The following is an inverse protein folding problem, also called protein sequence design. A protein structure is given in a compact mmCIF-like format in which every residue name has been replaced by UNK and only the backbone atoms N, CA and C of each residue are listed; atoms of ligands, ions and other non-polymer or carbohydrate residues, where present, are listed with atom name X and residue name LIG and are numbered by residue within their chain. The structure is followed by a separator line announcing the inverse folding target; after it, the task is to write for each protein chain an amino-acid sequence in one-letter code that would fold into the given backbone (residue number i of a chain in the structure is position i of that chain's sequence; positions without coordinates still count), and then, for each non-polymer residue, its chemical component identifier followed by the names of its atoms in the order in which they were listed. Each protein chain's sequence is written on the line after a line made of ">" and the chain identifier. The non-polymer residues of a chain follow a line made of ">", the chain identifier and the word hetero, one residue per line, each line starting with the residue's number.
data_IF_261829006892
#
_entry.id   IF_261829006892
#
_cell.length_a   1.000
_cell.length_b   1.000
_cell.length_c   1.000
_cell.angle_alpha   90.00
_cell.angle_beta   90.00
_cell.angle_gamma   90.00
#
_symmetry.space_group_name_H-M   'P 1'
#
loop_
_entity.id
_entity.type
_entity.pdbx_description
1 polymer ?
#
# COMPACT_ATOMS: atom_id res chain seq x y z
N UNK A 1 -0.43 -10.90 -6.78
CA UNK A 1 -1.37 -11.30 -7.98
C UNK A 1 -2.21 -11.01 -8.37
N UNK A 2 -3.39 -10.58 -9.50
CA UNK A 2 -4.26 -9.56 -9.98
C UNK A 2 -5.19 -10.14 -10.67
N UNK A 3 -6.66 -9.88 -10.30
CA UNK A 3 -7.17 -10.63 -11.09
C UNK A 3 -8.59 -9.10 -11.63
N UNK A 4 -8.22 -8.29 -11.26
CA UNK A 4 -8.58 -7.05 -12.08
C UNK A 4 -7.62 -6.39 -12.88
N UNK A 5 -6.39 -6.14 -12.74
CA UNK A 5 -5.60 -5.53 -14.12
C UNK A 5 -5.07 -6.37 -15.23
N UNK A 6 -5.07 -7.85 -14.24
CA UNK A 6 -4.23 -8.59 -15.65
C UNK A 6 -5.29 -9.84 -15.88
N UNK A 7 -4.87 -10.13 -17.01
CA UNK A 7 -5.49 -11.12 -18.11
C UNK A 7 -4.74 -12.86 -18.03
N UNK A 8 -2.93 -12.68 -17.06
CA UNK A 8 -2.72 -14.08 -16.74
C UNK A 8 -3.54 -15.20 -16.19
N UNK A 9 -3.99 -16.06 -16.14
CA UNK A 9 -4.56 -17.03 -15.89
C UNK A 9 -4.02 -17.29 -14.29
N UNK A 10 -5.03 -17.31 -13.01
CA UNK A 10 -4.39 -17.35 -11.52
C UNK A 10 -3.10 -18.17 -11.26
N UNK A 11 -3.50 -19.94 -11.89
CA UNK A 11 -2.90 -20.40 -11.62
C UNK A 11 -1.44 -20.26 -12.06
N UNK A 12 -0.96 -19.70 -13.37
CA UNK A 12 0.34 -19.44 -14.07
C UNK A 12 0.60 -18.62 -13.17
N UNK A 13 0.19 -17.07 -12.36
CA UNK A 13 0.30 -15.94 -11.48
C UNK A 13 0.59 -16.63 -10.33
N UNK A 14 -0.21 -17.65 -9.46
CA UNK A 14 -0.04 -18.30 -8.29
C UNK A 14 1.73 -19.01 -8.60
N UNK A 15 1.75 -20.08 -9.25
CA UNK A 15 2.52 -20.82 -9.57
C UNK A 15 3.98 -19.66 -9.61
N UNK A 16 4.03 -18.64 -10.28
CA UNK A 16 5.30 -17.69 -10.13
C UNK A 16 5.60 -17.14 -8.88
N UNK A 17 4.29 -16.97 -8.29
CA UNK A 17 4.29 -16.48 -6.63
C UNK A 17 5.28 -17.30 -5.86
N UNK A 18 4.79 -18.21 -5.96
CA UNK A 18 5.71 -19.77 -4.93
C UNK A 18 6.67 -19.55 -5.52
N UNK A 19 7.06 -19.74 -6.49
CA UNK A 19 8.69 -19.75 -7.22
C UNK A 19 9.87 -18.44 -6.09
N UNK A 20 9.27 -17.25 -6.52
CA UNK A 20 9.63 -15.76 -6.45
C UNK A 20 9.65 -16.10 -4.85
N UNK A 21 8.96 -16.28 -4.30
CA UNK A 21 9.06 -16.25 -2.39
C UNK A 21 9.64 -17.32 -2.19
N UNK A 22 9.87 -18.56 -2.87
CA UNK A 22 11.08 -19.67 -2.61
C UNK A 22 11.97 -18.69 -2.45
N UNK A 23 12.56 -18.21 -3.75
CA UNK A 23 14.06 -17.41 -3.97
C UNK A 23 14.15 -16.12 -3.21
N UNK A 24 12.97 -15.67 -2.44
CA UNK A 24 13.12 -14.25 -1.91
C UNK A 24 13.69 -15.41 -0.03
N UNK A 25 13.02 -16.93 -0.26
CA UNK A 25 13.26 -17.23 1.05
C UNK A 25 14.89 -18.00 1.22
N UNK A 26 15.53 -18.65 0.26
CA UNK A 26 16.32 -18.53 -0.01
C UNK A 26 17.65 -17.67 0.16
N UNK A 27 17.25 -15.91 -0.16
CA UNK A 27 18.36 -15.43 -0.41
C UNK A 27 17.87 -14.87 1.28
N UNK A 28 16.81 -14.44 2.03
CA UNK A 28 16.74 -13.95 3.24
C UNK A 28 16.11 -12.86 2.65
N UNK A 29 15.50 -12.74 1.68
CA UNK A 29 14.98 -11.09 1.97
C UNK A 29 13.30 -11.53 1.38
N UNK A 30 12.88 -9.47 2.28
CA UNK A 30 11.57 -9.28 2.86
C UNK A 30 10.94 -8.79 0.99
N UNK A 31 9.71 -9.37 1.33
CA UNK A 31 8.59 -9.25 -0.37
C UNK A 31 7.96 -7.97 -0.48
N UNK A 32 7.77 -7.38 -1.12
CA UNK A 32 6.92 -6.41 -1.60
C UNK A 32 6.02 -6.72 -2.70
N UNK A 33 4.61 -7.27 -2.43
CA UNK A 33 3.25 -8.08 -3.16
C UNK A 33 2.64 -7.11 -3.25
N UNK A 34 2.06 -6.93 -4.61
CA UNK A 34 1.01 -6.58 -5.59
C UNK A 34 0.10 -7.77 -5.21
N UNK A 35 -1.22 -7.02 -4.02
CA UNK A 35 -2.35 -8.04 -4.03
C UNK A 35 -3.85 -8.23 -4.60
N UNK A 36 -3.70 -7.49 -5.58
CA UNK A 36 -5.54 -6.99 -6.52
C UNK A 36 -6.22 -8.11 -6.76
N UNK A 37 -7.29 -8.05 -6.03
CA UNK A 37 -8.28 -8.92 -6.17
C UNK A 37 -8.35 -10.29 -5.31
N UNK A 38 -7.12 -10.95 -4.73
CA UNK A 38 -7.17 -12.20 -4.74
C UNK A 38 -5.76 -12.24 -3.40
N UNK A 39 -6.64 -11.03 -2.33
CA UNK A 39 -6.18 -10.45 -0.98
C UNK A 39 -5.62 -12.08 0.22
N UNK A 40 -7.38 -12.73 -0.11
CA UNK A 40 -7.22 -13.95 0.56
C UNK A 40 -6.70 -15.12 0.25
N UNK A 41 -6.03 -15.23 -1.05
CA UNK A 41 -5.47 -16.36 -1.76
C UNK A 41 -4.20 -15.92 -1.51
N UNK A 42 -3.40 -14.86 -1.99
CA UNK A 42 -1.93 -14.48 -1.41
C UNK A 42 -1.94 -15.19 0.20
N UNK A 43 -2.83 -14.30 1.13
CA UNK A 43 -2.07 -14.64 2.58
C UNK A 43 -2.34 -15.69 3.04
N UNK A 44 -2.98 -16.63 2.60
CA UNK A 44 -3.00 -17.94 2.09
C UNK A 44 -1.11 -18.56 1.75
N UNK A 45 -0.84 -18.36 0.97
CA UNK A 45 0.09 -18.66 0.07
C UNK A 45 1.29 -17.87 1.21
N UNK A 46 1.46 -16.80 2.01
CA UNK A 46 1.86 -16.09 2.68
C UNK A 46 2.54 -17.07 4.08
N UNK A 47 1.66 -17.85 4.47
CA UNK A 47 1.86 -18.54 5.81
C UNK A 47 2.98 -19.40 5.49
N UNK A 48 4.22 -19.10 6.83
CA UNK A 48 5.28 -19.74 6.97
C UNK A 48 6.33 -19.14 6.48
N UNK A 49 5.72 -17.80 5.76
CA UNK A 49 6.70 -16.98 4.80
C UNK A 49 7.67 -16.78 6.20
N UNK A 50 9.38 -16.95 6.37
CA UNK A 50 10.10 -16.26 6.63
C UNK A 50 10.85 -14.85 7.07
N UNK A 51 10.58 -14.03 6.06
CA UNK A 51 10.85 -12.84 6.15
C UNK A 51 9.60 -11.79 6.49
N UNK A 52 10.20 -10.52 6.51
CA UNK A 52 9.05 -9.69 6.15
C UNK A 52 8.37 -9.74 5.06
N UNK A 53 6.80 -9.27 5.03
CA UNK A 53 5.98 -8.97 3.84
C UNK A 53 6.03 -7.51 3.71
N UNK A 54 5.57 -6.91 2.89
CA UNK A 54 5.52 -5.32 2.74
C UNK A 54 3.38 -5.68 1.69
N UNK A 55 2.57 -5.26 2.11
CA UNK A 55 1.49 -5.45 1.00
C UNK A 55 1.68 -3.97 0.49
N UNK A 56 1.76 -3.97 -1.30
CA UNK A 56 1.49 -2.68 -1.49
C UNK A 56 0.48 -2.47 -2.30
N UNK A 57 0.34 -0.96 -1.71
CA UNK A 57 -0.64 -0.50 -1.74
C UNK A 57 -1.92 -0.70 -2.23
N UNK A 58 -2.32 -1.55 -0.77
CA UNK A 58 -3.46 -2.55 -0.23
C UNK A 58 -4.79 -1.91 -0.63
N UNK A 59 -6.10 -2.65 -1.38
CA UNK A 59 -6.79 -2.20 -1.35
C UNK A 59 -7.83 -3.01 -1.44
N UNK A 60 -7.54 -4.16 -0.65
CA UNK A 60 -8.88 -5.09 -0.55
C UNK A 60 -9.71 -4.48 0.30
N UNK A 61 -11.01 -5.67 0.54
CA UNK A 61 -11.88 -5.29 2.10
C UNK A 61 -10.98 -5.07 3.12
N UNK A 62 -12.09 -4.20 3.97
CA UNK A 62 -11.34 -4.36 5.25
C UNK A 62 -11.53 -5.79 6.10
N UNK A 63 -12.30 -6.72 5.67
CA UNK A 63 -12.69 -8.16 6.20
C UNK A 63 -11.31 -8.87 5.42
N UNK A 64 -10.55 -8.64 4.13
CA UNK A 64 -9.56 -9.04 4.21
C UNK A 64 -8.14 -9.06 4.11
N UNK A 65 -8.18 -7.98 5.40
CA UNK A 65 -7.27 -7.29 5.91
C UNK A 65 -6.32 -7.95 7.08
N UNK A 66 -7.03 -8.59 7.47
CA UNK A 66 -7.13 -9.46 8.86
C UNK A 66 -5.99 -10.53 8.76
N UNK A 67 -6.29 -11.47 7.53
CA UNK A 67 -4.87 -11.89 7.38
C UNK A 67 -3.95 -11.67 7.25
N UNK A 68 -3.39 -10.52 6.90
CA UNK A 68 -2.30 -9.55 7.03
C UNK A 68 -1.71 -9.08 8.14
N UNK A 69 -2.92 -8.42 8.83
CA UNK A 69 -2.79 -8.32 9.79
C UNK A 69 -2.17 -9.35 11.23
N UNK A 70 -2.28 -10.39 10.75
CA UNK A 70 -2.41 -11.65 11.75
C UNK A 70 -0.54 -12.40 11.07
N UNK A 71 -0.37 -11.76 10.30
CA UNK A 71 0.93 -12.27 9.55
C UNK A 71 2.18 -11.12 9.84
N UNK A 72 1.63 -10.28 10.50
CA UNK A 72 2.45 -8.93 10.53
C UNK A 72 3.25 -8.57 9.56
N UNK A 73 2.31 -7.84 8.41
CA UNK A 73 2.44 -7.34 7.57
C UNK A 73 2.91 -5.57 7.29
N UNK A 74 3.80 -5.29 6.48
CA UNK A 74 4.05 -3.71 6.55
C UNK A 74 2.81 -3.62 5.55
N UNK A 75 2.64 -2.52 4.87
CA UNK A 75 1.43 -1.87 4.15
C UNK A 75 2.24 -0.37 3.83
N UNK A 76 2.17 -0.35 2.25
CA UNK A 76 2.32 1.06 1.65
C UNK A 76 0.66 1.99 1.54
N UNK A 77 0.73 3.28 1.98
CA UNK A 77 -0.38 3.75 1.48
C UNK A 77 -0.14 4.42 0.20
N UNK A 78 -0.74 4.52 -0.81
CA UNK A 78 -0.76 4.73 -1.78
C UNK A 78 -0.97 5.75 -2.10
N UNK A 79 -1.15 6.37 -3.51
CA UNK A 79 -1.03 8.35 -3.73
C UNK A 79 -2.52 8.44 -4.31
N UNK A 80 -3.13 7.85 -3.59
CA UNK A 80 -4.87 8.37 -3.00
C UNK A 80 -5.14 8.16 -1.78
N UNK A 81 -3.96 8.26 -0.56
CA UNK A 81 -4.66 8.09 0.63
C UNK A 81 -4.88 9.59 0.83
N UNK A 82 -3.89 10.57 1.12
CA UNK A 82 -4.25 11.80 1.38
C UNK A 82 -5.40 12.41 0.51
N UNK A 83 -5.91 11.80 -0.59
CA UNK A 83 -7.20 12.31 -1.10
C UNK A 83 -8.49 11.68 -0.27
N UNK A 84 -7.94 10.45 0.59
CA UNK A 84 -9.35 9.97 1.23
C UNK A 84 -9.42 10.01 2.35
N UNK A 85 -8.26 10.72 3.23
CA UNK A 85 -8.08 10.91 4.38
C UNK A 85 -7.80 12.11 5.12
N UNK A 86 -6.19 12.90 4.40
CA UNK A 86 -6.52 14.46 4.38
C UNK A 86 -7.27 15.45 4.71
N UNK A 87 -7.05 16.21 5.36
CA UNK A 87 -7.83 17.14 5.43
C UNK A 87 -7.79 18.39 4.86
N UNK A 88 -6.51 18.30 4.42
CA UNK A 88 -6.26 19.06 3.31
C UNK A 88 -6.19 18.76 1.56
N UNK A 89 -6.59 17.82 1.78
CA UNK A 89 -6.90 16.68 0.88
C UNK A 89 -6.41 17.74 -0.52
N UNK A 90 -5.63 18.08 -1.42
CA UNK A 90 -5.69 18.16 -2.89
C UNK A 90 -6.86 17.98 -3.45
N UNK A 91 -7.95 18.91 -3.82
CA UNK A 91 -8.94 17.79 -4.83
C UNK A 91 -8.97 17.50 -6.02
N UNK A 92 -7.84 18.21 -6.60
CA UNK A 92 -6.93 17.12 -7.96
C UNK A 92 -6.76 15.21 -7.63
N UNK A 93 -6.19 15.09 -6.92
CA UNK A 93 -6.26 13.85 -6.42
C UNK A 93 -7.62 13.23 -6.10
N UNK A 94 -8.71 13.23 -5.95
CA UNK A 94 -10.03 13.38 -5.76
C UNK A 94 -10.67 12.46 -6.85
N UNK A 95 -10.48 13.35 -8.23
CA UNK A 95 -11.04 13.39 -9.65
C UNK A 95 -11.13 11.93 -9.78
N UNK A 96 -10.39 11.02 -9.79
CA UNK A 96 -10.55 9.50 -10.34
C UNK A 96 -11.51 8.79 -10.13
N UNK A 97 -12.39 9.11 -8.59
CA UNK A 97 -12.81 8.13 -8.00
C UNK A 97 -13.87 8.95 -7.93
N UNK A 98 -15.38 8.00 -7.57
CA UNK A 98 -16.35 8.17 -7.17
C UNK A 98 -17.17 8.25 -5.91
N UNK A 99 -18.31 9.42 -5.51
CA UNK A 99 -18.42 9.16 -3.99
C UNK A 99 -18.62 7.98 -3.27
N UNK A 100 -18.75 6.99 -4.10
CA UNK A 100 -19.18 5.76 -3.29
C UNK A 100 -17.05 5.12 -3.18
N UNK A 101 -16.63 5.33 -4.04
CA UNK A 101 -15.05 5.02 -3.78
C UNK A 101 -14.61 5.70 -3.05
N UNK A 102 -14.93 6.59 -2.78
CA UNK A 102 -14.11 7.65 -2.04
C UNK A 102 -14.43 7.01 -0.50
N UNK A 103 -16.04 6.74 -0.38
CA UNK A 103 -16.20 6.37 0.79
C UNK A 103 -15.49 5.04 1.86
N UNK A 104 -15.29 4.18 0.55
CA UNK A 104 -14.78 2.74 0.69
C UNK A 104 -13.36 2.92 1.04
N UNK A 105 -12.47 3.52 0.59
CA UNK A 105 -11.24 3.50 0.58
C UNK A 105 -10.92 4.90 1.65
N UNK A 106 -11.68 5.96 2.29
CA UNK A 106 -11.91 6.00 3.34
C UNK A 106 -11.85 5.55 4.80
N UNK A 107 -12.94 4.93 4.26
CA UNK A 107 -13.40 3.46 5.48
C UNK A 107 -12.14 2.36 5.82
N UNK A 108 -11.73 1.80 4.81
CA UNK A 108 -10.25 0.80 4.80
C UNK A 108 -9.29 1.42 5.03
N UNK A 109 -8.55 2.98 4.84
CA UNK A 109 -7.46 3.86 5.33
C UNK A 109 -7.61 3.65 7.17
N UNK A 110 -9.15 4.52 7.47
CA UNK A 110 -9.51 4.95 9.17
C UNK A 110 -8.69 3.45 9.64
N UNK A 111 -9.62 2.10 9.21
CA UNK A 111 -9.09 0.99 9.91
C UNK A 111 -7.65 0.54 9.95
N UNK A 112 -7.11 0.51 8.40
CA UNK A 112 -5.26 0.38 8.56
C UNK A 112 -5.03 1.51 9.70
N UNK A 113 -5.50 2.73 9.52
CA UNK A 113 -4.53 3.43 10.69
C UNK A 113 -4.78 3.08 12.50
N UNK A 114 -6.17 2.18 12.39
CA UNK A 114 -6.49 2.28 13.51
C UNK A 114 -5.47 1.07 13.87
N UNK A 115 -5.56 0.07 13.19
CA UNK A 115 -4.84 -1.15 13.77
C UNK A 115 -3.47 -1.99 13.04
N UNK A 116 -3.05 -0.59 11.89
CA UNK A 116 -1.63 -1.00 11.80
C UNK A 116 -1.02 0.42 12.67
N UNK A 117 0.45 -0.35 13.63
CA UNK A 117 1.11 0.45 13.50
C UNK A 117 1.55 1.54 13.51
N UNK A 118 2.57 2.57 13.05
CA UNK A 118 2.88 3.61 12.31
C UNK A 118 4.15 2.82 11.94
N UNK A 119 4.79 2.06 12.99
CA UNK A 119 5.82 1.03 12.64
C UNK A 119 6.31 0.09 11.29
N UNK A 120 5.09 -0.24 10.85
CA UNK A 120 4.62 -1.05 9.55
C UNK A 120 4.50 0.04 8.59
N UNK A 121 4.44 1.38 8.84
CA UNK A 121 3.14 2.08 7.78
C UNK A 121 4.64 2.86 6.19
N UNK A 122 4.35 2.61 4.87
CA UNK A 122 4.77 3.24 4.35
C UNK A 122 4.07 3.82 3.35
N UNK A 123 4.93 4.98 3.13
CA UNK A 123 4.06 5.60 1.86
C UNK A 123 4.77 5.35 0.62
N UNK A 124 3.74 5.41 -0.93
CA UNK A 124 4.13 5.23 -2.01
C UNK A 124 3.56 6.71 -2.88
N UNK A 125 3.84 6.29 -4.25
CA UNK A 125 3.39 6.57 -5.23
C UNK A 125 3.14 6.44 -6.15
N UNK A 126 3.38 5.11 -6.60
CA UNK A 126 3.27 3.79 -7.42
C UNK A 126 3.80 4.25 -8.92
N UNK A 127 4.48 6.03 -8.76
CA UNK A 127 4.87 6.30 -10.16
C UNK A 127 3.89 7.14 -10.88
N UNK A 128 4.42 7.24 -11.72
CA UNK A 128 3.32 8.81 -12.70
C UNK A 128 1.90 8.66 -12.93
N UNK A 129 1.46 6.91 -13.24
CA UNK A 129 0.73 6.30 -14.19
C UNK A 129 -0.15 6.46 -13.00
N UNK A 130 -0.15 6.23 -11.99
CA UNK A 130 -0.72 5.69 -10.86
C UNK A 130 -1.13 7.03 -10.01
N UNK A 131 -0.37 7.83 -10.24
CA UNK A 131 -0.99 9.70 -9.79
C UNK A 131 -1.74 10.08 -10.82
N UNK A 132 -1.69 9.85 -11.81
CA UNK A 132 -2.24 11.02 -12.84
C UNK A 132 -3.84 9.60 -12.70
N UNK A 133 -4.09 8.67 -12.57
CA UNK A 133 -5.22 8.17 -12.10
C UNK A 133 -5.62 8.41 -11.03
N UNK A 134 -5.04 8.59 -9.87
CA UNK A 134 -5.74 9.27 -8.75
C UNK A 134 -6.20 10.69 -9.26
N UNK A 135 -5.88 11.22 -10.17
CA UNK A 135 -6.38 12.36 -10.68
C UNK A 135 -7.93 12.25 -11.49
N UNK A 136 -7.78 10.85 -12.23
CA UNK A 136 -8.57 11.05 -13.19
C UNK A 136 -8.03 11.43 -14.85
N UNK A 137 -6.90 11.53 -14.87
CA UNK A 137 -6.35 12.43 -15.75
C UNK A 137 -5.30 11.54 -16.89
N UNK A 138 -5.65 11.17 -17.95
CA UNK A 138 -4.28 10.66 -18.78
C UNK A 138 -3.18 10.71 -18.47
N UNK A 139 -2.30 11.46 -17.95
CA UNK A 139 -1.16 11.82 -17.95
C UNK A 139 -1.10 12.79 -16.95
N UNK A 140 0.20 12.43 -16.00
CA UNK A 140 0.28 13.70 -14.87
C UNK A 140 2.31 14.25 -15.17
N UNK A 141 2.03 15.40 -14.91
CA UNK A 141 3.54 15.66 -15.01
C UNK A 141 4.36 15.15 -13.70
N UNK A 142 5.58 15.29 -14.23
CA UNK A 142 6.31 14.33 -13.11
C UNK A 142 7.18 15.26 -11.97
N UNK A 143 6.54 16.40 -12.15
CA UNK A 143 6.58 17.63 -10.52
C UNK A 143 5.41 16.95 -9.52
N UNK A 144 4.49 16.18 -10.15
CA UNK A 144 3.33 15.68 -9.44
C UNK A 144 3.72 14.47 -8.22
N UNK A 145 4.70 13.99 -8.23
CA UNK A 145 5.30 12.53 -7.52
C UNK A 145 5.92 13.46 -6.39
N UNK A 146 6.26 14.52 -6.31
CA UNK A 146 6.87 14.72 -4.95
C UNK A 146 5.89 15.22 -3.96
N UNK A 147 4.89 16.09 -5.29
CA UNK A 147 3.40 16.87 -4.44
C UNK A 147 2.85 15.44 -3.79
N UNK A 148 2.41 14.53 -4.77
CA UNK A 148 1.39 13.46 -4.11
C UNK A 148 2.64 12.50 -2.90
N UNK A 149 3.57 12.52 -2.62
CA UNK A 149 4.07 11.96 -2.02
C UNK A 149 4.02 12.90 -0.60
N UNK A 150 4.23 14.57 -0.53
CA UNK A 150 4.45 15.61 0.27
C UNK A 150 2.90 15.64 1.43
N UNK A 151 1.71 15.08 -0.43
CA UNK A 151 0.35 15.38 0.64
C UNK A 151 0.25 13.45 1.42
N UNK A 152 0.42 13.11 1.07
CA UNK A 152 0.73 11.70 2.00
C UNK A 152 1.21 11.66 3.11
N UNK A 153 2.30 12.53 3.11
CA UNK A 153 3.23 12.83 4.18
C UNK A 153 2.52 13.65 5.68
N UNK A 154 1.49 14.63 4.93
CA UNK A 154 1.16 15.39 5.70
C UNK A 154 0.11 14.56 6.30
N UNK A 155 -0.87 14.42 5.59
CA UNK A 155 -2.04 13.53 6.02
C UNK A 155 -1.49 11.99 6.68
N UNK A 156 -0.70 11.96 6.77
CA UNK A 156 -0.23 10.63 7.72
C UNK A 156 0.13 10.97 8.81
N UNK A 157 0.70 12.06 9.20
CA UNK A 157 1.50 13.17 9.75
C UNK A 157 0.46 13.64 10.94
N UNK A 158 -0.79 14.29 9.94
CA UNK A 158 -2.09 14.54 10.86
C UNK A 158 -2.86 13.47 11.50
N UNK A 159 -2.65 12.25 10.86
CA UNK A 159 -3.99 11.01 11.14
C UNK A 159 -3.25 10.24 12.70
N UNK A 160 -1.91 10.60 12.49
CA UNK A 160 -0.72 9.86 13.52
C UNK A 160 -0.58 10.85 14.56
N UNK A 161 -0.97 12.11 14.29
CA UNK A 161 -0.89 12.95 15.40
C UNK A 161 0.88 13.63 15.92
N UNK A 162 1.59 13.07 15.20
CA UNK A 162 3.32 13.16 14.98
C UNK A 162 3.34 14.24 14.04
N UNK A 163 4.48 14.81 14.22
CA UNK A 163 5.28 16.31 13.24
C UNK A 163 5.94 15.24 11.92
N UNK A 164 6.10 16.09 10.89
CA UNK A 164 6.71 15.70 9.48
C UNK A 164 8.01 14.91 9.92
N UNK A 165 8.76 15.83 10.29
CA UNK A 165 10.32 15.23 10.69
C UNK A 165 10.48 14.47 11.60
N UNK A 166 9.12 13.98 12.61
CA UNK A 166 9.33 13.02 13.40
C UNK A 166 8.55 11.57 12.72
N UNK A 167 7.81 11.70 11.67
CA UNK A 167 7.17 10.89 10.65
C UNK A 167 8.25 10.29 10.00
N UNK A 168 8.58 11.08 9.44
CA UNK A 168 10.19 11.12 8.54
C UNK A 168 10.98 10.06 8.73
N UNK A 169 11.36 10.50 9.97
CA UNK A 169 12.36 9.30 10.53
C UNK A 169 12.02 8.37 10.99
N UNK A 170 10.49 7.96 11.25
CA UNK A 170 10.03 6.46 11.44
C UNK A 170 10.00 6.20 10.20
N UNK A 171 9.53 6.45 9.69
CA UNK A 171 9.48 5.70 7.83
C UNK A 171 10.41 5.56 7.49
N UNK A 172 11.80 6.02 7.33
CA UNK A 172 13.39 5.72 7.46
C UNK A 172 13.53 4.55 8.29
N UNK A 173 13.17 4.14 9.87
CA UNK A 173 13.75 3.27 10.60
C UNK A 173 12.82 2.23 10.02
N UNK A 174 11.65 2.25 9.96
CA UNK A 174 10.98 1.11 8.94
C UNK A 174 11.33 0.25 7.79
N UNK A 175 11.53 1.31 7.06
CA UNK A 175 12.86 0.91 5.81
C UNK A 175 13.90 -0.11 6.27
N UNK A 176 14.58 0.60 7.16
CA UNK A 176 15.59 -0.35 7.49
C UNK A 176 15.77 -1.60 8.32
N UNK A 177 14.03 -1.39 9.00
CA UNK A 177 13.85 -3.06 9.75
C UNK A 177 12.77 -3.63 8.93
N UNK A 178 12.50 -3.45 7.91
CA UNK A 178 12.17 -4.15 6.51
C UNK A 178 12.97 -4.79 5.91
N UNK A 179 14.14 -3.87 5.67
CA UNK A 179 15.24 -4.81 4.58
C UNK A 179 15.96 -5.77 5.54
N UNK A 180 16.07 -5.68 7.03
CA UNK A 180 16.80 -6.20 7.70
C UNK A 180 16.11 -7.73 7.35
N UNK A 181 14.89 -8.17 7.42
CA UNK A 181 14.14 -9.83 7.37
C UNK A 181 13.97 -9.89 8.39
#
# INVERSE_FOLDING_TARGET
>A
MDSVWCDIPLDIQQKRLEEQLQIAADLKKPVLLHTKGQEKRIAELLRGFPYHICAHWYSGTEQDLEPYLDLGCYFTLGPDFSAACGSAADRRLLRGFSKEEKKQKRSLYQRMLQEIPVERLFIATDGISAVAWTMGEAEAEWTMLPFALQANMQSLAEATGKNEAELQRQLCRNLGRFLQG
#
